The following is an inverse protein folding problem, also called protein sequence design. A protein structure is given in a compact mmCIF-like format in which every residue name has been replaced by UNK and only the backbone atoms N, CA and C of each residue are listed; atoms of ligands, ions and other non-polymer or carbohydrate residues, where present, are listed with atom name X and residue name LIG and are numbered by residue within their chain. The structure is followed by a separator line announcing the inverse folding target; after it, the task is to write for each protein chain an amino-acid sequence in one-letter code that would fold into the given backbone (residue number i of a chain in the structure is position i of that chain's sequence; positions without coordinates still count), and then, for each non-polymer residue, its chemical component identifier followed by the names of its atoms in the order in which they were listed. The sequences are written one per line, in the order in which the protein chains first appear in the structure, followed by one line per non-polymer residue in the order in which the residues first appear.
data_IF_835092785181
#
_entry.id   IF_835092785181
#
_cell.length_a   1.000
_cell.length_b   1.000
_cell.length_c   1.000
_cell.angle_alpha   90.00
_cell.angle_beta   90.00
_cell.angle_gamma   90.00
#
_symmetry.space_group_name_H-M   'P 1'
#
loop_
_entity.id
_entity.type
_entity.pdbx_description
1 polymer ?
#
# COMPACT_ATOMS: atom_id res chain seq x y z
N UNK A 1 12.09 -2.90 23.89
CA UNK A 1 11.53 -3.71 22.32
C UNK A 1 10.92 -4.49 21.95
N UNK A 2 11.26 -6.00 22.72
CA UNK A 2 10.50 -7.23 22.47
C UNK A 2 8.80 -6.67 22.58
N UNK A 3 8.24 -6.54 23.20
CA UNK A 3 7.11 -6.31 23.38
C UNK A 3 5.94 -6.07 21.93
N UNK A 4 6.49 -4.92 20.86
CA UNK A 4 6.06 -4.67 20.04
C UNK A 4 6.36 -5.73 18.86
N UNK A 5 7.31 -6.27 19.37
CA UNK A 5 7.23 -7.30 17.80
C UNK A 5 6.43 -8.80 18.24
N UNK A 6 6.00 -9.19 19.14
CA UNK A 6 4.81 -10.19 19.65
C UNK A 6 3.74 -9.37 19.19
N UNK A 7 3.18 -8.13 19.28
CA UNK A 7 2.07 -7.60 18.58
C UNK A 7 1.88 -7.70 17.16
N UNK A 8 3.55 -7.72 16.54
CA UNK A 8 3.43 -7.41 15.07
C UNK A 8 2.77 -8.52 14.16
N UNK A 9 1.48 -8.64 13.11
CA UNK A 9 1.12 -9.55 12.59
C UNK A 9 2.31 -10.01 11.49
N UNK A 10 3.64 -10.10 11.52
CA UNK A 10 4.29 -10.50 10.26
C UNK A 10 5.10 -11.69 10.52
N UNK A 11 5.05 -12.49 9.80
CA UNK A 11 5.27 -13.72 10.32
C UNK A 11 6.85 -13.92 9.23
N UNK A 12 6.91 -14.08 8.17
CA UNK A 12 7.82 -14.54 7.34
C UNK A 12 7.49 -13.66 6.11
N UNK A 13 9.08 -12.91 5.02
CA UNK A 13 9.08 -12.34 3.79
C UNK A 13 9.51 -13.75 3.07
N UNK A 14 8.55 -13.82 2.49
CA UNK A 14 8.12 -14.63 0.97
C UNK A 14 9.11 -14.22 -0.17
N UNK A 15 8.98 -13.07 -0.85
CA UNK A 15 9.45 -12.15 -1.79
C UNK A 15 9.52 -10.43 -1.41
N UNK A 16 10.34 -9.78 -2.41
CA UNK A 16 10.18 -8.04 -2.11
C UNK A 16 8.82 -7.56 -2.02
N UNK A 17 7.83 -8.37 -2.38
CA UNK A 17 6.59 -7.49 -2.24
C UNK A 17 5.61 -8.58 -1.04
N UNK A 18 5.69 -10.11 -1.19
CA UNK A 18 4.77 -10.50 -0.80
C UNK A 18 5.46 -11.06 1.21
N UNK A 19 4.04 -11.03 1.95
CA UNK A 19 4.66 -11.17 3.26
C UNK A 19 3.72 -12.77 3.65
N UNK A 20 4.37 -13.28 4.64
CA UNK A 20 3.39 -14.39 4.98
C UNK A 20 2.91 -14.29 6.66
N UNK A 21 1.56 -13.70 6.80
CA UNK A 21 1.34 -13.38 8.27
C UNK A 21 1.93 -14.51 9.62
N UNK A 22 1.70 -14.76 10.53
CA UNK A 22 1.73 -15.38 11.75
C UNK A 22 0.54 -16.34 11.19
N UNK A 23 -0.37 -15.67 11.07
CA UNK A 23 -1.89 -16.95 10.80
C UNK A 23 -1.84 -17.53 9.87
N UNK A 24 -0.85 -17.53 9.10
CA UNK A 24 -0.75 -17.87 7.63
C UNK A 24 -1.46 -17.31 6.53
N UNK A 25 -1.63 -16.44 6.93
CA UNK A 25 -2.39 -15.42 5.59
C UNK A 25 -1.20 -14.90 5.01
N UNK A 26 -1.49 -14.27 3.61
CA UNK A 26 -0.70 -13.74 2.71
C UNK A 26 -0.70 -12.66 2.46
N UNK A 27 0.27 -11.66 2.65
CA UNK A 27 0.12 -10.15 2.37
C UNK A 27 0.90 -9.63 0.99
N UNK A 28 0.31 -8.49 0.42
CA UNK A 28 1.13 -8.46 -0.50
C UNK A 28 0.81 -6.78 -0.62
N UNK A 29 2.00 -5.85 -0.74
CA UNK A 29 1.70 -4.29 -0.81
C UNK A 29 2.48 -3.85 -2.21
N UNK A 30 1.21 -2.46 -2.70
CA UNK A 30 1.61 -1.99 -3.82
C UNK A 30 1.74 -0.33 -3.93
N UNK A 31 2.74 -0.02 -3.98
CA UNK A 31 2.46 1.43 -4.32
C UNK A 31 1.86 1.64 -5.39
N UNK A 32 0.56 2.32 -5.50
CA UNK A 32 -0.31 2.92 -6.53
C UNK A 32 0.00 4.36 -6.75
N UNK A 33 -0.11 4.16 -8.15
CA UNK A 33 -0.29 5.73 -8.77
C UNK A 33 -0.94 5.98 -9.07
N UNK A 34 -1.79 7.56 -9.13
CA UNK A 34 -2.82 7.78 -9.23
C UNK A 34 -2.73 8.30 -11.19
N UNK A 35 -3.59 9.00 -11.94
CA UNK A 35 -4.19 9.90 -12.60
C UNK A 35 -4.05 10.98 -11.84
N UNK A 36 -3.38 12.17 -12.24
CA UNK A 36 -4.13 13.56 -12.45
C UNK A 36 -5.56 13.95 -12.57
N UNK A 37 -6.34 13.86 -12.06
CA UNK A 37 -7.59 14.58 -12.02
C UNK A 37 -7.39 15.83 -13.09
N UNK A 38 -6.75 16.82 -12.72
CA UNK A 38 -6.72 17.88 -13.32
C UNK A 38 -6.38 18.16 -14.59
N UNK A 39 -5.63 17.55 -15.09
CA UNK A 39 -4.93 17.23 -16.34
C UNK A 39 -5.55 15.64 -17.00
N UNK A 40 -6.10 14.90 -16.82
CA UNK A 40 -7.04 13.67 -17.06
C UNK A 40 -8.21 14.02 -17.88
N UNK A 41 -8.75 13.65 -18.84
CA UNK A 41 -10.06 13.12 -19.32
C UNK A 41 -11.03 12.46 -18.48
N UNK A 42 -12.37 13.33 -18.41
CA UNK A 42 -13.35 12.99 -17.43
C UNK A 42 -13.54 11.29 -17.85
N UNK A 43 -13.78 10.95 -19.06
CA UNK A 43 -13.47 9.06 -19.67
C UNK A 43 -12.61 8.24 -19.33
N UNK A 44 -11.90 9.01 -18.95
CA UNK A 44 -10.10 8.24 -18.43
C UNK A 44 -10.47 7.44 -16.71
N UNK A 45 -10.81 8.78 -16.26
CA UNK A 45 -11.06 8.44 -14.94
C UNK A 45 -11.87 7.96 -14.44
N UNK A 46 -13.32 7.64 -15.37
CA UNK A 46 -14.44 6.67 -15.04
C UNK A 46 -13.93 5.57 -15.85
N UNK A 47 -13.34 5.39 -16.87
CA UNK A 47 -12.71 3.68 -17.17
C UNK A 47 -11.52 2.97 -15.70
N UNK A 48 -10.70 3.91 -16.00
CA UNK A 48 -9.68 3.81 -14.58
C UNK A 48 -10.85 3.02 -12.86
N UNK A 49 -11.55 3.95 -12.61
CA UNK A 49 -12.96 3.72 -11.85
C UNK A 49 -13.31 2.49 -12.28
N UNK A 50 -13.83 1.87 -13.13
CA UNK A 50 -14.40 1.13 -13.60
C UNK A 50 -13.71 -0.54 -13.54
N UNK A 51 -12.45 -0.44 -14.06
CA UNK A 51 -11.17 -1.34 -14.14
C UNK A 51 -11.08 -1.64 -12.94
N UNK A 52 -11.00 -0.81 -11.56
CA UNK A 52 -10.43 -1.25 -10.38
C UNK A 52 -11.85 -1.96 -9.45
N UNK A 53 -12.82 -1.46 -9.90
CA UNK A 53 -14.39 -2.15 -9.33
C UNK A 53 -14.42 -3.27 -10.14
N UNK A 54 -14.05 -3.80 -11.16
CA UNK A 54 -14.25 -5.04 -11.77
C UNK A 54 -13.15 -5.97 -11.16
N UNK A 55 -11.77 -5.87 -10.48
CA UNK A 55 -11.05 -6.50 -10.19
C UNK A 55 -11.60 -6.54 -8.58
N UNK A 56 -11.85 -5.54 -7.92
CA UNK A 56 -12.26 -5.57 -6.51
C UNK A 56 -13.36 -6.64 -6.75
N UNK A 57 -14.61 -6.86 -7.28
CA UNK A 57 -15.76 -7.57 -7.26
C UNK A 57 -15.29 -9.33 -7.91
N UNK A 58 -14.32 -9.22 -8.14
CA UNK A 58 -13.79 -10.45 -8.95
C UNK A 58 -13.02 -11.30 -8.11
N UNK A 59 -12.88 -10.67 -6.50
CA UNK A 59 -12.01 -11.30 -5.13
C UNK A 59 -13.05 -11.55 -4.40
N UNK A 60 -12.52 -12.75 -4.07
CA UNK A 60 -13.35 -13.33 -2.99
C UNK A 60 -13.69 -13.08 -1.55
N UNK A 61 -14.43 -13.28 -0.94
CA UNK A 61 -14.62 -13.04 0.76
C UNK A 61 -13.43 -13.38 1.24
N UNK A 62 -12.39 -14.07 0.45
CA UNK A 62 -10.82 -14.68 1.44
C UNK A 62 -10.48 -12.74 1.71
N UNK A 63 -10.34 -12.02 0.26
CA UNK A 63 -9.59 -10.63 0.47
C UNK A 63 -9.80 -9.62 1.35
N UNK A 64 -9.18 -9.37 1.87
CA UNK A 64 -8.94 -7.56 2.94
C UNK A 64 -8.16 -7.11 1.85
N UNK A 65 -9.08 -5.95 1.50
CA UNK A 65 -7.89 -4.13 1.49
C UNK A 65 -7.83 -3.04 2.52
N UNK A 66 -6.47 -2.49 2.42
CA UNK A 66 -6.20 -1.74 3.03
C UNK A 66 -5.06 -0.43 2.36
N UNK A 67 -5.88 0.75 2.61
CA UNK A 67 -5.63 1.95 1.41
C UNK A 67 -5.14 2.69 2.74
N UNK A 68 -3.70 2.99 2.20
CA UNK A 68 -2.65 3.61 3.47
C UNK A 68 -2.23 5.07 2.63
N UNK A 69 -2.75 6.07 2.80
CA UNK A 69 -2.06 7.60 2.41
C UNK A 69 -1.04 7.89 3.20
N UNK A 70 0.17 7.89 2.42
CA UNK A 70 1.80 8.86 2.92
C UNK A 70 1.82 10.30 2.61
N UNK A 71 2.33 11.56 3.11
CA UNK A 71 2.96 12.29 2.93
C UNK A 71 4.28 12.29 2.75
N UNK A 72 5.19 12.18 1.62
CA UNK A 72 6.80 12.44 1.93
C UNK A 72 6.94 13.82 1.32
N UNK A 73 7.72 14.27 1.91
CA UNK A 73 8.91 15.91 1.61
C UNK A 73 9.45 14.97 0.20
N UNK A 74 9.50 15.64 -0.90
CA UNK A 74 9.89 16.20 -1.82
C UNK A 74 10.85 17.07 -2.33
N UNK A 75 11.93 16.72 -3.39
CA UNK A 75 12.89 17.71 -3.26
C UNK A 75 12.47 18.50 -5.16
N UNK A 76 12.17 19.14 -5.38
CA UNK A 76 11.51 19.37 -6.92
C UNK A 76 12.72 19.84 -7.48
N UNK A 77 13.17 19.32 -8.79
CA UNK A 77 14.54 19.66 -9.54
C UNK A 77 14.28 19.70 -11.11
N UNK A 78 14.36 20.50 -11.53
CA UNK A 78 14.45 20.58 -13.36
C UNK A 78 15.09 19.29 -14.04
N UNK A 79 14.48 18.96 -15.03
CA UNK A 79 14.68 17.71 -15.34
C UNK A 79 15.77 17.78 -16.62
N UNK A 80 16.42 19.27 -16.92
CA UNK A 80 17.27 19.54 -17.87
C UNK A 80 17.90 20.61 -17.54
N UNK A 81 18.98 21.05 -17.01
CA UNK A 81 19.71 22.14 -16.83
C UNK A 81 20.14 23.35 -17.92
N UNK A 82 19.52 23.88 -18.12
CA UNK A 82 20.14 24.99 -19.49
C UNK A 82 21.02 25.68 -19.33
N UNK A 83 21.53 25.49 -20.77
CA UNK A 83 22.69 25.75 -21.67
C UNK A 83 23.58 27.40 -20.78
N UNK A 84 22.52 27.93 -21.07
CA UNK A 84 22.92 29.62 -21.12
C UNK A 84 22.74 30.27 -19.44
N UNK A 85 23.84 30.60 -18.95
CA UNK A 85 24.14 30.91 -17.38
C UNK A 85 22.63 31.90 -16.58
N UNK A 86 22.16 32.23 -17.24
CA UNK A 86 21.13 33.69 -17.03
C UNK A 86 19.97 32.46 -17.05
N UNK A 87 19.51 31.45 -18.24
CA UNK A 87 18.60 30.72 -18.06
C UNK A 87 18.93 29.36 -16.72
N UNK A 88 19.85 29.44 -15.99
CA UNK A 88 20.14 28.60 -15.12
C UNK A 88 19.76 29.14 -13.64
N UNK A 89 20.29 30.42 -13.59
CA UNK A 89 20.49 31.46 -11.97
C UNK A 89 18.56 31.82 -12.04
N UNK A 90 17.82 31.94 -13.01
CA UNK A 90 16.49 32.03 -13.21
C UNK A 90 15.81 30.43 -12.79
N UNK A 91 16.30 29.14 -12.97
CA UNK A 91 15.72 28.38 -13.19
C UNK A 91 16.48 27.68 -11.47
N UNK A 92 17.37 28.20 -11.28
CA UNK A 92 17.76 27.60 -9.47
C UNK A 92 17.10 28.32 -8.62
N UNK A 93 16.88 29.91 -8.81
CA UNK A 93 16.16 30.40 -7.73
C UNK A 93 14.95 29.92 -7.60
N UNK A 94 14.05 29.85 -8.91
CA UNK A 94 12.93 29.29 -8.86
C UNK A 94 12.56 28.22 -8.01
N UNK A 95 13.53 26.62 -8.12
CA UNK A 95 13.55 25.85 -7.75
C UNK A 95 13.99 25.70 -5.93
N UNK A 96 14.48 26.49 -6.09
CA UNK A 96 14.96 27.03 -4.44
C UNK A 96 13.71 27.41 -3.63
N UNK A 97 12.92 28.26 -4.57
CA UNK A 97 11.63 29.00 -3.92
C UNK A 97 10.82 27.75 -3.65
N UNK A 98 10.58 26.66 -4.44
CA UNK A 98 9.28 25.63 -4.36
C UNK A 98 9.89 24.78 -3.46
N UNK A 99 11.11 24.37 -3.41
CA UNK A 99 11.72 23.82 -2.14
C UNK A 99 11.73 24.16 -0.93
N UNK A 100 11.63 25.68 -1.19
CA UNK A 100 11.16 26.44 0.35
C UNK A 100 10.34 26.23 0.95
N UNK A 101 9.17 26.19 0.42
CA UNK A 101 7.72 25.73 0.46
C UNK A 101 7.34 24.24 1.46
N UNK A 102 8.67 23.77 1.17
CA UNK A 102 8.55 22.25 1.92
C UNK A 102 7.45 21.52 0.92
N UNK A 103 7.58 20.98 -0.19
CA UNK A 103 6.76 20.46 -1.58
C UNK A 103 6.42 18.97 -1.04
N UNK A 104 5.06 18.46 -0.92
CA UNK A 104 4.84 16.80 -0.37
C UNK A 104 4.35 16.62 -1.19
N UNK A 105 4.67 14.96 -1.48
CA UNK A 105 4.13 14.24 -2.82
C UNK A 105 3.26 13.11 -1.91
N UNK A 106 2.09 12.92 -2.25
CA UNK A 106 1.14 11.64 -1.63
C UNK A 106 1.38 10.54 -2.05
N UNK A 107 1.78 9.70 -1.34
CA UNK A 107 2.06 8.34 -1.70
C UNK A 107 0.41 7.49 -1.53
N UNK A 108 0.37 6.14 -2.16
CA UNK A 108 -0.64 6.01 -1.83
C UNK A 108 -0.39 3.92 -1.74
N UNK A 109 -0.57 3.37 -0.68
CA UNK A 109 -0.37 2.17 -0.74
C UNK A 109 -1.47 1.31 -0.18
N UNK A 110 -1.62 0.65 -1.40
CA UNK A 110 -2.18 -0.68 -1.46
C UNK A 110 -2.04 -2.09 -1.19
N UNK A 111 -2.51 -2.32 0.60
CA UNK A 111 -1.94 -3.72 1.51
C UNK A 111 -3.48 -4.47 0.64
N UNK A 112 -3.15 -5.95 0.21
CA UNK A 112 -4.07 -6.87 -0.35
C UNK A 112 -3.66 -7.85 1.06
N UNK A 113 -4.23 -8.43 1.73
CA UNK A 113 -4.08 -9.41 2.45
C UNK A 113 -5.70 -10.72 1.91
N UNK A 114 -4.93 -11.70 2.03
CA UNK A 114 -5.50 -13.26 1.89
C UNK A 114 -5.74 -14.08 3.10
N UNK A 115 -7.08 -14.02 3.75
CA UNK A 115 -7.23 -14.87 4.74
C UNK A 115 -6.58 -15.93 4.63
N UNK A 116 -5.71 -16.60 5.71
CA UNK A 116 -5.85 -18.33 5.28
C UNK A 116 -6.70 -18.77 6.15
N UNK A 117 -8.44 -19.30 5.57
CA UNK A 117 -9.51 -20.01 6.05
C UNK A 117 -9.75 -20.89 6.89
N UNK A 118 -8.35 -21.75 6.65
CA UNK A 118 -7.97 -23.15 7.52
C UNK A 118 -7.69 -22.82 9.03
N UNK A 119 -6.82 -21.57 9.26
CA UNK A 119 -5.81 -21.12 10.32
C UNK A 119 -7.59 -20.49 11.73
N UNK A 120 -8.83 -20.39 10.60
CA UNK A 120 -9.38 -19.88 11.85
C UNK A 120 -10.03 -20.79 12.36
N UNK A 121 -10.37 -21.60 11.45
CA UNK A 121 -11.26 -22.95 11.57
C UNK A 121 -10.47 -24.07 12.70
N UNK A 122 -9.11 -24.17 12.57
CA UNK A 122 -8.44 -25.00 13.48
C UNK A 122 -8.70 -24.97 14.88
N UNK A 123 -8.29 -23.33 15.89
CA UNK A 123 -8.38 -23.21 17.06
C UNK A 123 -10.32 -23.52 17.63
N UNK A 124 -10.84 -23.55 16.98
CA UNK A 124 -12.36 -23.52 17.08
C UNK A 124 -12.38 -25.48 17.37
N UNK A 125 -12.29 -25.65 16.54
CA UNK A 125 -12.61 -27.30 15.87
C UNK A 125 -11.69 -27.98 17.33
N UNK A 126 -10.51 -27.47 17.53
CA UNK A 126 -9.60 -27.94 18.55
C UNK A 126 -10.27 -28.11 20.00
N UNK A 127 -10.68 -26.93 20.41
CA UNK A 127 -11.31 -26.35 21.33
C UNK A 127 -13.09 -27.07 22.01
N UNK A 128 -13.63 -27.45 20.38
CA UNK A 128 -14.69 -28.26 20.48
C UNK A 128 -14.45 -29.75 21.03
N UNK A 129 -13.50 -30.38 20.82
CA UNK A 129 -12.66 -31.67 20.46
C UNK A 129 -12.12 -31.68 21.88
N UNK A 130 -11.62 -30.60 22.31
CA UNK A 130 -10.88 -31.03 23.90
C UNK A 130 -12.13 -31.10 25.22
N UNK A 131 -13.22 -30.23 24.96
CA UNK A 131 -14.30 -30.14 25.23
C UNK A 131 -15.11 -31.39 25.31
N UNK A 132 -15.44 -32.14 24.29
CA UNK A 132 -15.98 -33.77 24.23
C UNK A 132 -14.87 -34.66 25.23
N UNK A 133 -13.45 -34.81 24.85
CA UNK A 133 -13.02 -35.94 25.39
C UNK A 133 -13.05 -35.34 26.70
N UNK A 134 -13.63 -34.77 27.64
CA UNK A 134 -13.44 -34.35 28.84
C UNK A 134 -14.80 -35.16 30.01
N UNK A 135 -15.64 -36.02 28.98
CA UNK A 135 -16.89 -35.99 29.76
C UNK A 135 -16.79 -37.88 29.89
N UNK A 136 -15.88 -38.58 30.27
CA UNK A 136 -15.83 -39.20 30.20
C UNK A 136 -14.75 -40.09 31.39
#
# INVERSE_FOLDING_TARGET
MYELFRKMPYGVEYDDTTMILRDGSVCAAFEVDGIDADTSDGADVLDLRARVSQILNGLDEGFSFFIHRFSRDVQISGYTKPKQPFAQAVDDTWFAGLNASGPKEAVIVLTVVRSNYNAVRVPLLGKALKKVGRKN
#
